data_IF_579353617749
#
_entry.id   IF_579353617749
#
_cell.length_a   1.000
_cell.length_b   1.000
_cell.length_c   1.000
_cell.angle_alpha   90.00
_cell.angle_beta   90.00
_cell.angle_gamma   90.00
#
_symmetry.space_group_name_H-M   'P 1'
#
loop_
_entity.id
_entity.type
_entity.pdbx_description
1 polymer ?
#
# COMPACT_ATOMS: atom_id res chain seq x y z
N UNK A 1 -28.99 -41.21 -46.64
CA UNK A 1 -27.50 -40.72 -46.61
C UNK A 1 -27.75 -39.66 -45.25
N UNK A 2 -26.48 -40.17 -44.56
CA UNK A 2 -26.26 -39.32 -43.28
C UNK A 2 -26.46 -37.99 -43.25
N UNK A 3 -27.32 -37.27 -42.31
CA UNK A 3 -27.20 -36.28 -41.60
C UNK A 3 -25.97 -35.50 -40.89
N UNK A 4 -25.02 -34.84 -41.31
CA UNK A 4 -23.63 -34.33 -40.69
C UNK A 4 -24.23 -33.49 -39.96
N UNK A 5 -23.63 -33.60 -38.23
CA UNK A 5 -24.28 -33.19 -37.18
C UNK A 5 -22.71 -32.25 -36.85
N UNK A 6 -22.99 -30.73 -36.99
CA UNK A 6 -22.59 -29.82 -36.83
C UNK A 6 -22.11 -29.83 -35.50
N UNK A 7 -20.81 -30.35 -35.01
CA UNK A 7 -19.75 -30.14 -33.75
C UNK A 7 -19.79 -28.77 -33.22
N UNK A 8 -20.25 -28.04 -33.27
CA UNK A 8 -19.71 -26.57 -33.00
C UNK A 8 -19.22 -26.85 -31.30
N UNK A 9 -18.01 -26.38 -30.87
CA UNK A 9 -17.07 -27.24 -29.14
C UNK A 9 -17.50 -25.79 -28.84
N UNK A 10 -18.82 -26.48 -27.96
CA UNK A 10 -19.17 -25.16 -26.70
C UNK A 10 -17.65 -24.97 -25.66
N UNK A 11 -17.59 -23.67 -26.48
CA UNK A 11 -16.29 -22.85 -25.53
C UNK A 11 -17.28 -22.50 -24.28
N UNK A 12 -16.54 -23.07 -23.01
CA UNK A 12 -17.63 -22.61 -21.83
C UNK A 12 -17.35 -21.17 -21.97
N UNK A 13 -18.29 -20.52 -22.20
CA UNK A 13 -18.13 -18.62 -21.83
C UNK A 13 -18.25 -18.94 -20.23
N UNK A 14 -16.69 -18.73 -20.09
CA UNK A 14 -16.22 -18.37 -18.27
C UNK A 14 -17.62 -16.89 -18.15
N UNK A 15 -18.48 -17.15 -17.66
CA UNK A 15 -19.58 -16.12 -16.99
C UNK A 15 -18.23 -15.08 -16.28
N UNK A 16 -18.16 -13.57 -17.28
CA UNK A 16 -17.36 -12.68 -16.39
C UNK A 16 -18.39 -12.14 -14.91
N UNK A 17 -17.47 -12.90 -14.03
CA UNK A 17 -18.36 -12.32 -12.52
C UNK A 17 -18.73 -11.02 -12.42
N UNK A 18 -19.79 -10.72 -12.26
CA UNK A 18 -20.50 -8.85 -11.93
C UNK A 18 -20.07 -8.56 -11.03
N UNK A 19 -19.37 -9.32 -10.07
CA UNK A 19 -18.67 -8.20 -8.72
C UNK A 19 -17.47 -8.82 -8.55
N UNK A 20 -16.18 -7.96 -7.43
CA UNK A 20 -15.02 -8.05 -7.40
C UNK A 20 -15.29 -8.15 -5.60
N UNK A 21 -14.75 -8.67 -4.78
CA UNK A 21 -14.70 -8.84 -3.56
C UNK A 21 -13.28 -8.39 -3.26
N UNK A 22 -13.35 -7.33 -2.13
CA UNK A 22 -11.56 -6.92 -2.34
C UNK A 22 -11.51 -6.78 -0.70
N UNK A 23 -9.83 -7.18 -0.39
CA UNK A 23 -9.86 -6.68 0.98
C UNK A 23 -9.16 -5.28 0.98
N UNK A 24 -9.45 -4.56 1.97
CA UNK A 24 -8.64 -3.25 1.45
C UNK A 24 -8.11 -2.96 3.36
N UNK A 25 -6.93 -2.66 3.41
CA UNK A 25 -6.08 -2.48 5.02
C UNK A 25 -6.02 -1.29 4.79
N UNK A 26 -6.33 -0.46 5.59
CA UNK A 26 -5.59 0.92 6.23
C UNK A 26 -4.18 0.94 6.31
N UNK A 27 -3.56 1.70 7.00
CA UNK A 27 -1.98 1.86 7.91
C UNK A 27 -1.87 -0.03 8.12
N UNK A 28 -0.82 -0.51 7.13
CA UNK A 28 0.58 -1.76 7.73
C UNK A 28 1.52 -0.85 7.74
N UNK A 29 1.87 -0.35 9.03
CA UNK A 29 3.15 -0.33 9.47
C UNK A 29 3.49 -1.15 10.09
N UNK A 30 4.93 -1.83 9.32
CA UNK A 30 5.51 -3.50 9.94
C UNK A 30 7.54 -2.82 10.24
N UNK A 31 7.12 -1.19 10.93
CA UNK A 31 8.42 -0.96 10.94
C UNK A 31 8.89 -0.74 12.44
N UNK A 32 9.57 -0.48 13.40
CA UNK A 32 9.74 -0.32 14.64
C UNK A 32 9.79 -1.37 15.59
N UNK A 33 9.25 -1.42 16.14
CA UNK A 33 8.71 -2.53 17.21
C UNK A 33 8.36 -4.04 16.85
N UNK A 34 7.84 -3.58 15.17
CA UNK A 34 7.47 -5.09 14.22
C UNK A 34 8.94 -5.80 13.90
N UNK A 35 9.32 -4.76 13.00
CA UNK A 35 10.83 -5.07 12.84
C UNK A 35 11.29 -5.93 13.45
N UNK A 36 11.45 -5.30 14.65
CA UNK A 36 12.34 -5.76 15.91
C UNK A 36 12.42 -7.22 16.54
N UNK A 37 11.05 -7.51 15.86
CA UNK A 37 10.73 -8.99 16.79
C UNK A 37 10.73 -10.19 15.13
N UNK A 38 10.85 -9.32 13.70
CA UNK A 38 10.67 -10.33 12.72
C UNK A 38 12.29 -11.06 12.74
N UNK A 39 12.34 -11.83 11.55
CA UNK A 39 13.55 -12.77 11.30
C UNK A 39 14.95 -11.97 11.18
N UNK A 40 14.64 -10.68 10.20
CA UNK A 40 15.75 -9.56 9.92
C UNK A 40 15.82 -8.48 10.23
N UNK A 41 15.52 -8.15 11.68
CA UNK A 41 15.71 -6.85 12.26
C UNK A 41 16.91 -6.07 11.88
N UNK A 42 16.43 -4.75 10.81
CA UNK A 42 17.08 -3.42 10.67
C UNK A 42 17.57 -2.88 12.43
N UNK A 43 18.38 -1.92 12.37
CA UNK A 43 19.29 -0.88 12.85
C UNK A 43 18.11 -0.80 14.18
N UNK A 44 18.01 -0.56 15.26
CA UNK A 44 16.91 -0.20 16.08
C UNK A 44 16.83 1.12 16.61
N UNK A 45 17.83 2.23 16.03
CA UNK A 45 18.04 3.43 16.71
C UNK A 45 16.94 4.15 15.74
N UNK A 46 16.77 4.86 16.65
CA UNK A 46 15.61 5.91 16.32
C UNK A 46 15.98 7.37 16.97
N UNK A 47 15.95 8.01 15.78
CA UNK A 47 16.37 9.69 15.76
C UNK A 47 14.73 10.95 16.78
N UNK A 48 14.24 9.99 17.58
CA UNK A 48 13.32 10.87 18.06
C UNK A 48 13.82 11.47 19.67
N UNK A 49 12.88 12.38 20.31
CA UNK A 49 13.25 13.05 21.59
C UNK A 49 13.37 12.39 22.67
N UNK A 50 12.11 11.23 22.81
CA UNK A 50 11.62 10.37 23.90
C UNK A 50 12.17 8.68 23.68
N UNK A 51 11.72 7.93 22.52
CA UNK A 51 12.88 6.64 22.32
C UNK A 51 13.65 6.80 21.77
N UNK A 52 14.74 6.10 22.13
CA UNK A 52 16.24 5.91 21.10
C UNK A 52 16.21 4.87 20.57
N UNK A 53 15.07 3.52 20.99
CA UNK A 53 15.76 1.99 20.60
C UNK A 53 14.44 1.73 19.72
N UNK A 54 13.80 1.18 18.59
CA UNK A 54 12.49 0.23 18.51
C UNK A 54 12.51 -0.83 19.38
N UNK A 55 13.41 -1.03 20.05
CA UNK A 55 13.21 -2.23 20.95
C UNK A 55 12.35 -1.81 21.97
N UNK A 56 12.43 -1.17 22.57
CA UNK A 56 11.53 -0.20 23.65
C UNK A 56 10.05 -0.57 23.71
N UNK A 57 10.02 -0.16 22.21
CA UNK A 57 8.15 -0.36 21.60
C UNK A 57 7.87 -1.77 22.03
N UNK A 58 9.34 -3.08 21.92
CA UNK A 58 8.57 -4.05 22.20
C UNK A 58 8.89 -4.61 23.89
N UNK A 59 9.38 -3.97 24.69
CA UNK A 59 10.14 -3.86 25.75
C UNK A 59 8.33 -3.69 26.65
N UNK A 60 7.87 -2.69 26.13
CA UNK A 60 6.67 -1.99 26.62
C UNK A 60 5.37 -2.70 26.27
N UNK A 61 5.81 -3.08 25.53
CA UNK A 61 4.39 -4.07 25.11
C UNK A 61 4.37 -5.71 25.94
N UNK A 62 5.38 -5.76 26.38
CA UNK A 62 5.89 -7.37 26.92
C UNK A 62 5.65 -6.95 28.53
N UNK A 63 5.56 -5.55 29.03
CA UNK A 63 5.17 -5.14 30.54
C UNK A 63 3.58 -5.67 30.69
N UNK A 64 3.00 -5.51 29.36
CA UNK A 64 1.74 -5.41 29.78
C UNK A 64 1.43 -6.72 29.64
N UNK A 65 1.73 -7.48 27.95
CA UNK A 65 0.95 -8.79 27.75
C UNK A 65 1.67 -10.16 28.12
N UNK A 66 3.10 -9.53 28.75
CA UNK A 66 3.54 -10.99 28.73
C UNK A 66 4.66 -10.73 27.49
N UNK A 67 5.90 -12.22 27.59
CA UNK A 67 6.13 -12.16 26.57
C UNK A 67 6.56 -12.46 25.47
N UNK A 68 7.06 -11.38 23.86
CA UNK A 68 6.53 -11.62 22.82
C UNK A 68 8.37 -12.74 22.25
N UNK A 69 7.35 -13.30 21.41
CA UNK A 69 8.83 -14.02 20.43
C UNK A 69 9.75 -13.29 19.70
N UNK A 70 10.80 -13.81 19.38
CA UNK A 70 11.84 -12.43 18.71
C UNK A 70 12.14 -13.59 17.43
N UNK A 71 12.72 -13.35 16.55
CA UNK A 71 13.07 -14.01 14.98
C UNK A 71 11.32 -14.91 14.64
N UNK A 72 10.56 -14.22 15.06
CA UNK A 72 8.91 -14.72 14.29
C UNK A 72 9.23 -14.86 12.76
N UNK A 73 8.36 -16.06 12.27
CA UNK A 73 8.49 -16.26 11.73
C UNK A 73 7.35 -15.12 10.58
N UNK A 74 7.21 -15.20 9.39
CA UNK A 74 6.80 -14.37 8.42
C UNK A 74 5.23 -13.83 8.79
N UNK A 75 4.65 -15.23 8.99
CA UNK A 75 3.23 -14.93 9.03
C UNK A 75 2.46 -14.39 10.18
N UNK A 76 3.68 -14.06 11.44
CA UNK A 76 3.20 -13.70 12.75
C UNK A 76 2.83 -12.44 12.99
N UNK A 77 2.57 -11.25 12.17
CA UNK A 77 1.95 -10.31 12.33
C UNK A 77 0.81 -9.93 11.90
N UNK A 78 0.22 -10.94 10.91
CA UNK A 78 -0.94 -11.01 10.21
C UNK A 78 -2.16 -12.00 11.10
N UNK A 79 -1.48 -13.08 11.88
CA UNK A 79 -2.27 -13.79 13.33
C UNK A 79 -3.32 -14.22 12.50
N UNK A 80 -4.18 -14.18 13.05
CA UNK A 80 -5.97 -14.61 13.06
C UNK A 80 -6.38 -14.06 11.23
N UNK A 81 -5.83 -12.95 11.66
CA UNK A 81 -6.32 -12.29 9.77
C UNK A 81 -6.00 -13.11 8.49
N UNK A 82 -5.05 -14.23 8.55
CA UNK A 82 -4.72 -14.98 7.50
C UNK A 82 -6.16 -15.80 7.57
N UNK A 83 -6.44 -16.53 8.83
CA UNK A 83 -7.74 -17.52 8.59
C UNK A 83 -8.93 -16.80 8.44
N UNK A 84 -9.16 -15.49 8.25
CA UNK A 84 -10.19 -14.69 7.63
C UNK A 84 -10.13 -14.77 6.17
N UNK A 85 -8.88 -14.14 6.11
CA UNK A 85 -8.56 -14.17 4.51
C UNK A 85 -8.39 -15.11 3.78
N UNK A 86 -8.51 -16.46 3.97
CA UNK A 86 -8.61 -17.40 3.36
C UNK A 86 -10.45 -17.69 3.49
N UNK A 87 -10.85 -17.78 4.36
CA UNK A 87 -12.59 -17.75 4.52
C UNK A 87 -12.71 -16.84 3.32
N UNK A 88 -12.57 -14.95 3.69
CA UNK A 88 -13.05 -14.36 2.72
C UNK A 88 -12.79 -14.87 1.48
N UNK A 89 -11.58 -14.89 0.77
CA UNK A 89 -11.00 -15.52 -0.31
C UNK A 89 -11.73 -14.55 -1.64
N UNK A 90 -10.50 -13.32 -0.76
CA UNK A 90 -10.81 -11.68 -1.68
C UNK A 90 -10.22 -11.86 -2.99
N UNK A 91 -10.82 -11.35 -3.87
CA UNK A 91 -9.69 -11.25 -5.63
C UNK A 91 -9.18 -10.28 -5.76
N UNK A 92 -8.63 -9.67 -4.46
CA UNK A 92 -7.64 -8.73 -4.41
C UNK A 92 -7.50 -8.21 -3.18
N UNK A 93 -6.07 -7.76 -2.69
CA UNK A 93 -5.80 -7.74 -1.44
C UNK A 93 -4.49 -6.41 -1.51
N UNK A 94 -5.14 -5.18 -0.82
CA UNK A 94 -4.39 -4.12 -1.29
C UNK A 94 -4.63 -3.17 0.68
N UNK A 95 -3.25 -3.09 0.22
CA UNK A 95 -3.18 -2.29 1.54
C UNK A 95 -2.14 -0.76 1.78
N UNK A 96 -2.64 0.05 2.72
CA UNK A 96 -1.83 1.72 2.85
C UNK A 96 -0.12 0.62 3.83
N UNK A 97 0.80 0.78 2.88
CA UNK A 97 1.94 0.03 3.08
C UNK A 97 2.75 1.67 4.16
N UNK A 98 2.23 1.91 4.82
CA UNK A 98 2.48 2.84 5.81
C UNK A 98 4.26 2.56 6.59
N UNK A 99 5.42 2.31 6.05
CA UNK A 99 6.58 1.93 6.33
C UNK A 99 7.32 2.24 4.54
N UNK A 100 8.31 2.88 5.08
CA UNK A 100 9.96 2.54 4.29
C UNK A 100 10.23 1.19 4.32
N UNK A 101 10.60 0.40 2.99
CA UNK A 101 11.26 -0.37 3.21
C UNK A 101 12.49 -0.52 2.29
N UNK A 102 13.81 0.20 3.59
CA UNK A 102 14.89 0.36 3.33
C UNK A 102 16.20 0.09 4.58
N UNK A 103 17.57 -0.29 4.38
CA UNK A 103 18.60 0.09 4.91
C UNK A 103 19.11 1.72 4.79
N UNK A 104 18.73 2.19 3.67
CA UNK A 104 19.00 3.77 4.04
C UNK A 104 19.31 4.07 4.97
N UNK A 105 20.25 5.18 5.09
CA UNK A 105 20.41 6.31 6.25
C UNK A 105 20.06 7.53 5.83
N UNK A 106 19.88 7.96 4.71
CA UNK A 106 19.50 9.06 4.39
C UNK A 106 18.12 9.48 4.75
N UNK A 107 18.04 9.93 6.03
CA UNK A 107 17.04 10.20 7.51
C UNK A 107 16.11 11.58 7.07
N UNK A 108 15.08 11.56 6.56
CA UNK A 108 14.67 12.96 6.41
C UNK A 108 13.70 13.23 7.88
N UNK A 109 14.06 14.92 8.11
CA UNK A 109 14.28 15.61 9.08
C UNK A 109 12.38 15.59 10.04
N UNK A 110 12.29 14.57 10.38
CA UNK A 110 10.61 14.15 10.79
C UNK A 110 10.35 13.94 12.11
N UNK A 111 9.71 14.22 13.29
CA UNK A 111 9.14 14.05 14.36
C UNK A 111 9.34 12.10 14.81
N UNK A 112 8.95 11.69 13.72
CA UNK A 112 8.69 10.28 13.78
C UNK A 112 8.88 9.73 12.18
N UNK A 113 9.50 8.28 11.94
CA UNK A 113 10.36 8.11 10.98
C UNK A 113 9.88 6.45 11.54
N UNK A 114 9.33 5.26 9.91
CA UNK A 114 9.15 3.91 9.97
C UNK A 114 9.55 3.47 8.77
N UNK A 115 10.85 2.26 9.47
CA UNK A 115 11.37 1.35 8.02
C UNK A 115 11.06 0.33 8.59
N UNK A 116 11.09 -0.78 7.73
CA UNK A 116 11.74 -2.37 7.94
C UNK A 116 12.41 -2.74 7.07
N UNK A 117 13.20 -3.00 7.61
CA UNK A 117 14.46 -3.92 6.94
C UNK A 117 14.01 -5.23 5.52
N UNK A 118 14.26 -4.69 3.92
CA UNK A 118 13.90 -5.67 3.24
C UNK A 118 14.14 -6.56 3.12
N UNK A 119 15.26 -7.74 4.26
CA UNK A 119 15.21 -8.81 4.33
C UNK A 119 13.37 -9.74 4.71
N UNK A 120 12.81 -8.56 5.19
CA UNK A 120 11.37 -8.91 6.06
C UNK A 120 10.51 -8.91 5.30
N UNK A 121 10.61 -8.65 3.79
CA UNK A 121 9.80 -8.20 2.98
C UNK A 121 8.27 -9.76 2.52
N UNK A 122 9.05 -10.83 2.83
CA UNK A 122 8.45 -11.96 2.69
C UNK A 122 7.03 -11.82 4.07
N UNK A 123 6.90 -11.00 5.05
CA UNK A 123 5.57 -10.64 5.92
C UNK A 123 4.40 -10.21 4.64
N UNK A 124 4.79 -9.56 3.82
CA UNK A 124 3.55 -9.05 2.89
C UNK A 124 3.24 -10.29 2.02
N UNK A 125 4.24 -11.14 1.63
CA UNK A 125 3.93 -12.48 0.67
C UNK A 125 3.29 -13.39 1.54
N UNK A 126 3.45 -13.13 2.86
CA UNK A 126 2.73 -14.59 4.06
C UNK A 126 1.26 -13.90 3.69
N UNK A 127 0.73 -12.82 3.88
CA UNK A 127 -0.83 -12.19 4.06
C UNK A 127 -1.04 -12.10 2.41
N UNK A 128 -0.53 -13.06 1.29
CA UNK A 128 -0.47 -12.63 -0.24
C UNK A 128 -0.94 -11.31 -0.32
N UNK A 129 -0.68 -10.05 -0.24
CA UNK A 129 -0.81 -9.11 -0.51
C UNK A 129 -0.88 -8.57 -2.04
N UNK A 130 -1.54 -7.85 -2.84
CA UNK A 130 -1.51 -8.10 -3.82
C UNK A 130 -0.69 -6.57 -4.72
N UNK A 131 -0.81 -5.10 -3.81
CA UNK A 131 -0.62 -4.66 -3.65
C UNK A 131 -0.71 -3.47 -2.81
N UNK A 132 0.86 -2.50 -2.72
CA UNK A 132 1.09 -1.64 -1.86
C UNK A 132 0.56 -0.29 -2.25
N UNK A 133 -0.31 0.26 -1.41
CA UNK A 133 -0.44 1.77 -1.88
C UNK A 133 0.70 2.77 -0.86
N UNK A 134 1.12 3.84 -1.69
CA UNK A 134 2.48 4.68 -0.86
C UNK A 134 2.05 5.93 -0.96
N UNK A 135 1.58 6.05 -1.46
CA UNK A 135 1.44 7.74 -1.39
C UNK A 135 0.85 8.02 -0.07
N UNK A 136 1.76 8.22 1.04
CA UNK A 136 1.03 8.00 2.46
C UNK A 136 3.00 9.55 2.85
N UNK A 137 2.65 9.57 3.91
CA UNK A 137 3.10 10.58 4.67
C UNK A 137 4.55 9.90 5.02
N UNK A 138 4.56 8.25 4.90
CA UNK A 138 6.16 7.71 5.97
C UNK A 138 6.86 7.03 4.39
N UNK A 139 6.61 6.62 3.41
CA UNK A 139 6.95 6.35 2.75
C UNK A 139 8.75 7.00 2.18
N UNK A 140 8.74 8.46 2.50
CA UNK A 140 9.72 9.17 2.34
C UNK A 140 10.78 9.65 2.91
N UNK A 141 10.59 8.54 4.58
CA UNK A 141 11.30 8.68 5.62
C UNK A 141 12.45 8.90 5.59
N UNK A 142 13.29 7.97 4.78
CA UNK A 142 14.52 8.00 4.45
C UNK A 142 14.81 8.47 2.67
N UNK A 143 14.49 9.67 2.80
CA UNK A 143 14.22 10.35 1.31
C UNK A 143 14.53 9.78 0.56
N UNK A 144 14.71 10.64 -0.76
CA UNK A 144 14.38 9.62 -2.29
C UNK A 144 15.13 8.09 -2.17
N UNK A 145 16.15 8.05 -1.66
CA UNK A 145 17.04 6.70 -1.99
C UNK A 145 16.47 5.63 -1.03
N UNK A 146 16.05 5.96 0.07
CA UNK A 146 15.07 5.01 0.80
C UNK A 146 13.51 4.99 -0.20
N UNK A 147 13.12 5.66 -0.39
CA UNK A 147 11.75 5.56 -1.32
C UNK A 147 12.15 4.24 -2.74
N UNK A 148 13.52 5.02 -3.28
CA UNK A 148 13.93 4.04 -4.47
C UNK A 148 14.32 2.82 -3.84
N UNK A 149 14.48 2.38 -3.06
CA UNK A 149 15.02 0.81 -2.31
C UNK A 149 13.41 0.06 -1.86
N UNK A 150 12.22 1.09 -1.92
CA UNK A 150 11.36 0.31 -1.42
C UNK A 150 10.52 0.35 -2.47
N UNK A 151 10.69 0.94 -3.25
CA UNK A 151 10.17 0.94 -4.71
C UNK A 151 11.24 -1.00 -5.30
N UNK A 152 12.15 -0.79 -5.52
CA UNK A 152 13.02 -2.15 -5.40
C UNK A 152 12.47 -3.46 -4.63
N UNK A 153 12.58 -3.18 -3.80
CA UNK A 153 12.26 -3.98 -2.80
C UNK A 153 10.82 -4.72 -3.16
N UNK A 154 9.81 -4.17 -3.10
CA UNK A 154 8.48 -4.36 -3.85
C UNK A 154 8.47 -5.14 -4.62
N UNK A 155 9.09 -4.58 -6.15
CA UNK A 155 9.46 -5.08 -7.35
C UNK A 155 10.32 -6.42 -7.75
N UNK A 156 10.96 -6.82 -6.68
CA UNK A 156 11.59 -7.55 -6.58
C UNK A 156 11.35 -9.13 -6.53
N UNK A 157 10.28 -8.66 -4.82
CA UNK A 157 8.92 -9.60 -4.63
C UNK A 157 7.97 -9.84 -5.43
N UNK A 158 7.87 -9.24 -6.72
CA UNK A 158 6.79 -9.17 -7.57
C UNK A 158 5.55 -8.52 -6.63
N UNK A 159 5.77 -7.92 -5.83
CA UNK A 159 4.51 -7.01 -5.32
C UNK A 159 3.93 -5.90 -6.13
N UNK A 160 2.36 -5.27 -6.91
CA UNK A 160 2.61 -4.11 -7.28
C UNK A 160 2.43 -2.96 -5.97
N UNK A 161 2.81 -2.08 -6.65
CA UNK A 161 2.74 -0.58 -6.24
C UNK A 161 2.21 0.46 -6.95
N UNK A 162 1.60 2.01 -6.47
CA UNK A 162 0.79 2.51 -6.37
C UNK A 162 0.89 3.83 -5.81
N UNK A 163 0.93 5.51 -6.81
CA UNK A 163 1.06 6.27 -5.70
C UNK A 163 2.57 7.12 -5.27
N UNK A 164 3.54 5.69 -5.66
CA UNK A 164 5.01 6.69 -5.88
C UNK A 164 5.50 5.77 -6.86
N UNK A 165 6.85 6.91 -7.41
CA UNK A 165 7.36 6.11 -8.40
C UNK A 165 9.02 6.81 -8.67
N UNK A 166 9.61 6.66 -9.50
CA UNK A 166 10.93 6.98 -9.95
C UNK A 166 10.77 8.66 -10.31
N UNK A 167 9.69 9.02 -10.80
CA UNK A 167 9.27 10.00 -11.84
C UNK A 167 7.55 9.95 -11.63
N UNK A 168 7.08 11.33 -11.80
CA UNK A 168 5.82 11.69 -11.62
C UNK A 168 4.99 10.93 -12.48
N UNK A 169 5.12 10.18 -14.03
CA UNK A 169 4.32 9.35 -14.96
C UNK A 169 4.14 8.17 -13.49
N UNK A 170 5.28 7.72 -13.06
CA UNK A 170 5.11 6.27 -12.60
C UNK A 170 4.50 6.46 -11.05
N UNK A 171 4.58 8.01 -10.70
CA UNK A 171 3.70 7.91 -8.98
C UNK A 171 2.66 8.20 -9.88
N UNK A 172 2.00 8.49 -10.74
CA UNK A 172 0.97 8.56 -11.15
C UNK A 172 -0.25 7.58 -12.16
N UNK A 173 0.74 6.17 -12.33
CA UNK A 173 0.34 5.25 -12.97
C UNK A 173 -0.23 3.88 -11.79
N UNK A 174 -1.70 3.87 -12.45
CA UNK A 174 -1.86 2.62 -11.45
C UNK A 174 -1.62 1.47 -11.00
N UNK A 175 -1.56 0.84 -10.45
CA UNK A 175 -1.26 -0.51 -9.90
C UNK A 175 -2.45 -1.41 -10.67
N UNK A 176 -2.01 -2.27 -11.57
CA UNK A 176 -3.05 -3.15 -12.69
C UNK A 176 -2.99 -4.69 -11.94
N UNK A 177 -3.70 -5.26 -11.32
CA UNK A 177 -4.24 -5.86 -10.28
C UNK A 177 -5.31 -7.17 -11.54
N UNK A 178 -5.36 -8.25 -12.18
CA UNK A 178 -5.70 -8.98 -13.56
C UNK A 178 -6.69 -10.19 -12.36
N UNK A 179 -8.28 -10.06 -12.72
CA UNK A 179 -9.03 -10.75 -11.99
C UNK A 179 -8.84 -12.18 -12.78
N UNK A 180 -9.28 -13.34 -12.14
CA UNK A 180 -9.28 -14.58 -12.30
C UNK A 180 -10.64 -14.90 -13.25
N UNK A 181 -11.60 -13.92 -13.08
CA UNK A 181 -12.63 -13.82 -13.80
C UNK A 181 -13.14 -13.23 -15.10
N UNK A 182 -12.11 -12.41 -15.15
CA UNK A 182 -11.64 -11.58 -16.32
C UNK A 182 -11.75 -10.02 -15.61
N UNK A 183 -11.37 -8.66 -16.66
CA UNK A 183 -11.14 -7.54 -15.72
C UNK A 183 -10.36 -6.87 -14.99
N UNK A 184 -10.22 -5.96 -14.37
CA UNK A 184 -8.67 -5.85 -13.68
C UNK A 184 -9.14 -4.62 -12.61
N UNK A 185 -8.77 -4.28 -11.49
CA UNK A 185 -8.58 -3.60 -10.36
C UNK A 185 -7.47 -3.10 -10.84
N UNK A 186 -7.97 -1.54 -11.09
CA UNK A 186 -6.93 -0.56 -11.16
C UNK A 186 -6.52 0.71 -10.11
N UNK A 187 -6.19 0.02 -9.27
CA UNK A 187 -5.68 0.76 -8.00
C UNK A 187 -4.14 2.48 -7.96
N UNK A 188 -5.02 3.36 -8.08
CA UNK A 188 -4.58 4.66 -7.99
C UNK A 188 -4.24 4.86 -6.30
N UNK A 189 -3.50 5.71 -6.07
CA UNK A 189 -2.88 6.24 -4.90
C UNK A 189 -2.59 7.70 -4.94
N UNK A 190 -3.15 8.66 -4.03
CA UNK A 190 -2.80 9.53 -3.64
C UNK A 190 -2.93 10.34 -2.52
N UNK A 191 -1.70 11.26 -1.93
CA UNK A 191 -1.86 11.91 -1.09
C UNK A 191 -1.67 13.23 -0.76
N UNK A 192 -2.48 14.19 0.42
CA UNK A 192 -2.60 15.49 0.43
C UNK A 192 -1.76 16.10 1.58
N UNK A 193 -0.82 17.19 1.50
CA UNK A 193 -0.21 17.83 2.48
C UNK A 193 -1.19 18.04 4.05
N UNK A 194 -2.64 17.68 3.87
CA UNK A 194 -3.31 17.31 5.05
C UNK A 194 -3.08 16.40 5.98
N UNK A 195 -2.46 15.34 5.42
CA UNK A 195 -1.40 14.37 6.40
C UNK A 195 -0.40 14.54 6.61
N UNK A 196 0.52 15.55 6.23
CA UNK A 196 1.94 16.07 7.20
C UNK A 196 2.52 15.44 5.95
N UNK A 197 1.86 15.56 4.75
CA UNK A 197 3.32 15.13 3.77
C UNK A 197 3.34 16.57 3.02
N UNK A 198 4.71 16.87 3.03
CA UNK A 198 5.34 18.04 2.70
C UNK A 198 4.78 18.05 0.81
N UNK A 199 4.74 19.25 -0.60
CA UNK A 199 4.82 19.34 -1.20
C UNK A 199 6.41 19.27 -2.39
N UNK A 200 7.33 19.36 -1.12
CA UNK A 200 8.63 18.59 -1.57
C UNK A 200 8.85 17.35 -1.91
N UNK A 201 7.93 16.58 -0.91
CA UNK A 201 7.98 14.98 -1.36
C UNK A 201 7.23 14.83 -2.85
N UNK A 202 6.45 15.64 -3.53
CA UNK A 202 5.40 15.52 -4.98
C UNK A 202 6.72 14.78 -6.10
N UNK A 203 6.13 14.12 -6.53
CA UNK A 203 7.18 13.12 -7.73
C UNK A 203 6.97 14.19 -9.07
N UNK A 204 8.55 14.54 -9.85
CA UNK A 204 9.04 15.30 -10.48
C UNK A 204 9.41 14.60 -11.63
N UNK A 205 9.47 15.07 -13.05
CA UNK A 205 9.98 14.40 -13.97
C UNK A 205 11.19 13.69 -13.83
N UNK A 206 11.95 13.96 -13.25
CA UNK A 206 13.34 13.51 -12.93
C UNK A 206 13.30 13.17 -11.06
N UNK A 207 12.59 13.53 -10.54
CA UNK A 207 12.52 13.13 -9.11
C UNK A 207 11.43 12.53 -8.85
N UNK A 208 12.08 10.74 -7.70
CA UNK A 208 11.29 10.10 -6.98
C UNK A 208 10.51 11.08 -6.17
N UNK A 209 9.04 10.62 -5.62
CA UNK A 209 8.85 10.74 -4.79
C UNK A 209 7.11 10.11 -5.22
N UNK A 210 6.06 11.20 -4.37
CA UNK A 210 4.68 10.68 -4.05
C UNK A 210 3.58 11.21 -5.51
N UNK A 211 2.62 10.52 -6.00
CA UNK A 211 1.70 11.25 -6.39
C UNK A 211 0.59 12.39 -5.51
N UNK A 212 1.09 13.51 -5.44
CA UNK A 212 0.24 14.59 -3.96
C UNK A 212 -0.92 15.33 -5.03
N UNK A 213 -1.89 15.41 -4.30
CA UNK A 213 -2.83 16.39 -4.81
C UNK A 213 -2.71 17.46 -4.06
N UNK A 214 -3.11 18.46 -4.84
CA UNK A 214 -3.06 19.60 -4.02
C UNK A 214 -3.87 20.55 -2.73
N UNK A 215 -4.86 19.93 -3.37
CA UNK A 215 -6.34 20.08 -2.28
C UNK A 215 -7.59 19.27 -2.11
N UNK A 216 -8.64 19.48 -1.27
CA UNK A 216 -9.71 18.63 -1.23
C UNK A 216 -10.88 19.37 -2.20
N UNK A 217 -10.28 19.67 -3.14
CA UNK A 217 -11.22 20.13 -4.51
C UNK A 217 -12.04 19.45 -5.80
N UNK A 218 -12.50 20.58 -6.38
CA UNK A 218 -13.19 19.77 -7.94
C UNK A 218 -12.29 19.65 -8.58
N UNK A 219 -10.82 20.48 -8.56
CA UNK A 219 -10.29 20.06 -9.97
C UNK A 219 -9.33 19.10 -9.41
N UNK A 220 -9.15 18.69 -8.36
CA UNK A 220 -8.46 17.77 -7.83
C UNK A 220 -8.65 16.06 -8.02
N UNK A 221 -10.39 16.37 -7.73
CA UNK A 221 -11.87 15.50 -8.12
C UNK A 221 -11.54 15.02 -9.53
N UNK A 222 -11.01 16.19 -10.43
CA UNK A 222 -11.26 15.61 -12.22
C UNK A 222 -9.41 15.62 -12.85
N UNK A 223 -8.51 15.77 -11.50
CA UNK A 223 -7.39 15.25 -12.01
C UNK A 223 -7.48 13.48 -11.74
N UNK A 224 -7.86 13.10 -10.41
CA UNK A 224 -8.50 11.46 -10.17
C UNK A 224 -9.02 11.45 -11.49
N UNK A 225 -10.49 11.70 -11.39
CA UNK A 225 -11.27 11.69 -13.08
C UNK A 225 -10.49 11.30 -14.31
N UNK A 226 -9.97 12.06 -14.60
CA UNK A 226 -8.97 12.23 -15.97
C UNK A 226 -8.04 11.13 -15.61
N UNK A 227 -7.07 10.79 -14.44
CA UNK A 227 -6.32 9.52 -14.50
C UNK A 227 -6.72 8.57 -14.74
N UNK A 228 -8.30 8.18 -13.65
CA UNK A 228 -9.06 6.84 -14.27
C UNK A 228 -9.59 6.34 -15.66
N UNK A 229 -9.91 7.38 -16.19
CA UNK A 229 -10.82 7.64 -17.83
C UNK A 229 -9.50 7.37 -18.64
N UNK A 230 -8.74 7.51 -18.19
CA UNK A 230 -7.56 7.45 -19.62
C UNK A 230 -7.15 5.89 -19.50
N UNK A 231 -7.12 5.14 -18.68
CA UNK A 231 -6.98 3.65 -19.03
C UNK A 231 -8.11 2.61 -18.55
N UNK A 232 -9.16 3.28 -17.80
CA UNK A 232 -10.21 2.54 -17.30
C UNK A 232 -11.29 1.85 -18.75
N UNK A 233 -11.05 0.78 -18.61
CA UNK A 233 -12.30 -0.12 -19.67
C UNK A 233 -13.51 -0.48 -19.65
N UNK A 234 -14.42 -0.91 -20.31
CA UNK A 234 -15.29 -1.87 -19.57
C UNK A 234 -15.17 -3.14 -19.06
N UNK A 235 -15.54 -3.63 -17.95
CA UNK A 235 -15.14 -4.08 -17.03
C UNK A 235 -14.17 -4.08 -15.85
N UNK A 236 -13.26 -3.09 -15.86
CA UNK A 236 -12.61 -2.91 -14.70
C UNK A 236 -13.14 -2.26 -13.64
N UNK A 237 -12.31 -2.28 -12.57
CA UNK A 237 -12.65 -1.82 -11.25
C UNK A 237 -11.71 -0.98 -11.23
N UNK A 238 -12.01 0.84 -10.41
CA UNK A 238 -11.32 1.50 -10.05
C UNK A 238 -11.20 1.64 -8.71
N UNK A 239 -10.34 1.72 -7.46
CA UNK A 239 -10.09 1.97 -6.38
C UNK A 239 -8.78 3.62 -6.34
N UNK A 240 -9.69 4.41 -5.25
CA UNK A 240 -8.35 5.38 -5.07
C UNK A 240 -8.63 5.37 -4.13
N UNK A 241 -7.17 5.43 -3.26
CA UNK A 241 -6.64 5.31 -2.25
C UNK A 241 -6.34 6.77 -1.66
N UNK A 242 -6.60 7.47 -1.20
CA UNK A 242 -6.25 9.09 -0.87
C UNK A 242 -6.19 8.85 0.91
N UNK A 243 -4.66 9.67 1.06
CA UNK A 243 -4.07 9.50 2.37
C UNK A 243 -3.68 11.32 2.50
N UNK A 244 -5.09 11.54 3.54
CA UNK A 244 -5.15 12.75 4.26
C UNK A 244 -6.09 12.85 5.70
N UNK A 245 -6.06 14.29 5.96
CA UNK A 245 -6.13 14.31 7.70
C UNK A 245 -4.94 13.82 8.63
N UNK A 246 -5.45 14.44 9.73
CA UNK A 246 -4.72 14.84 10.98
C UNK A 246 -4.24 13.06 10.74
N UNK A 247 -3.44 12.92 11.85
CA UNK A 247 -2.64 11.34 12.56
C UNK A 247 -3.97 10.85 13.77
N UNK A 248 -5.00 12.43 14.21
CA UNK A 248 -5.78 11.84 14.95
C UNK A 248 -7.13 12.27 15.28
N UNK A 249 -8.12 11.74 15.20
CA UNK A 249 -9.58 12.09 14.78
C UNK A 249 -10.11 10.86 14.74
N UNK A 250 -11.70 11.19 15.52
CA UNK A 250 -12.57 9.91 15.16
C UNK A 250 -13.73 10.72 14.39
N UNK A 251 -13.69 12.04 13.44
CA UNK A 251 -14.28 12.07 12.43
C UNK A 251 -13.54 12.64 11.31
N UNK A 252 -14.21 12.71 10.43
CA UNK A 252 -13.74 12.40 8.66
C UNK A 252 -14.97 13.70 8.39
N UNK A 253 -14.01 14.89 7.72
CA UNK A 253 -14.40 15.98 7.37
C UNK A 253 -15.32 15.94 6.52
N UNK A 254 -16.26 17.19 6.24
CA UNK A 254 -17.39 16.73 5.63
C UNK A 254 -16.79 17.02 4.44
N UNK A 255 -15.85 18.00 4.15
CA UNK A 255 -14.97 18.21 2.63
C UNK A 255 -14.28 16.71 1.93
N UNK A 256 -13.86 15.84 2.64
CA UNK A 256 -12.94 14.47 2.45
C UNK A 256 -14.45 13.66 2.12
N UNK A 257 -15.31 13.20 2.81
CA UNK A 257 -16.89 12.59 2.85
C UNK A 257 -17.49 13.07 1.26
N UNK A 258 -17.71 14.52 1.10
CA UNK A 258 -17.90 14.86 -0.31
C UNK A 258 -17.75 14.64 -0.74
N UNK A 259 -15.76 15.11 -1.18
CA UNK A 259 -15.39 14.26 -2.44
C UNK A 259 -15.09 12.79 -2.36
N UNK A 260 -15.30 12.20 -1.66
CA UNK A 260 -15.31 10.48 -1.69
C UNK A 260 -16.62 10.10 -2.17
N UNK A 261 -17.51 10.92 -2.43
CA UNK A 261 -18.83 10.58 -2.90
C UNK A 261 -19.40 10.93 -3.98
N UNK A 262 -18.55 11.89 -4.75
CA UNK A 262 -19.02 12.88 -5.78
C UNK A 262 -18.05 11.61 -7.08
#
# INVERSE_FOLDING_TARGET
MPQIANNAAAGSERSVRSSAKLFLCGDVMLGRGIDQILASPGDPHLSERYVKSATTYVELAERVNGPIPRKVDEAYVWGDALSELDREAPDARIINLETSITTSLSLAPKGINYKMNPANIGCLAAARIDCCVLANNHVLDWDEPGLVETLDTLRLAGLAYAGAGLDADEAAAPAVIKLAGGGRVLVFSFALETSGVPDSWAAGAYKPGINLLADVSARSLDQIARSVQAIKQPGDLAVASIHWGGNWGYQVPAEERALAHA
#
